data_IF_291477190516
#
_entry.id   IF_291477190516
#
_cell.length_a   1.000
_cell.length_b   1.000
_cell.length_c   1.000
_cell.angle_alpha   90.00
_cell.angle_beta   90.00
_cell.angle_gamma   90.00
#
_symmetry.space_group_name_H-M   'P 1'
#
loop_
_entity.id
_entity.type
_entity.pdbx_description
1 polymer ?
#
# COMPACT_ATOMS: atom_id res chain seq x y z
N UNK A 1 23.82 -5.23 4.78
CA UNK A 1 23.35 -5.63 4.39
C UNK A 1 22.22 -4.98 4.21
N UNK A 2 21.64 -4.83 3.68
CA UNK A 2 21.33 -3.81 3.47
C UNK A 2 20.36 -3.90 4.23
N UNK A 3 19.43 -4.25 3.65
CA UNK A 3 18.02 -3.64 4.09
C UNK A 3 17.51 -4.46 4.80
N UNK A 4 17.74 -4.51 6.20
CA UNK A 4 16.82 -4.87 7.07
C UNK A 4 15.81 -4.62 6.68
N UNK A 5 14.30 -5.23 6.55
CA UNK A 5 12.52 -5.15 6.30
C UNK A 5 12.36 -4.57 7.73
N UNK A 6 11.42 -3.95 7.96
CA UNK A 6 10.62 -3.25 8.92
C UNK A 6 9.43 -4.57 9.27
N UNK A 7 8.80 -4.99 10.39
CA UNK A 7 7.67 -5.28 10.31
C UNK A 7 6.65 -5.21 9.44
N UNK A 8 6.53 -3.68 9.32
CA UNK A 8 5.37 -3.38 8.47
C UNK A 8 5.80 -3.68 6.74
N UNK A 9 7.41 -3.85 6.86
CA UNK A 9 7.25 -4.01 5.27
C UNK A 9 7.37 -5.62 5.00
N UNK A 10 7.72 -6.06 5.76
CA UNK A 10 7.70 -7.53 6.12
C UNK A 10 6.41 -8.32 5.65
N UNK A 11 5.28 -7.67 6.26
CA UNK A 11 4.08 -7.96 6.24
C UNK A 11 3.23 -7.13 4.64
N UNK A 12 3.86 -6.48 4.15
CA UNK A 12 3.45 -6.11 2.84
C UNK A 12 3.99 -6.96 1.38
N UNK A 13 4.98 -6.91 1.78
CA UNK A 13 5.52 -8.19 1.16
C UNK A 13 5.21 -9.44 1.46
N UNK A 14 4.85 -9.94 2.31
CA UNK A 14 4.36 -11.04 2.70
C UNK A 14 2.76 -11.63 1.97
N UNK A 15 1.38 -9.95 2.13
CA UNK A 15 0.26 -9.98 1.36
C UNK A 15 0.48 -9.72 -0.40
N UNK A 16 1.51 -8.89 -0.50
CA UNK A 16 1.86 -8.80 -1.69
C UNK A 16 2.14 -10.59 -2.65
N UNK A 17 2.47 -11.34 -2.09
CA UNK A 17 2.69 -12.72 -2.44
C UNK A 17 1.25 -13.70 -2.81
N UNK A 18 0.33 -13.04 -1.90
CA UNK A 18 -1.24 -13.72 -1.89
C UNK A 18 -2.39 -12.85 -3.38
N UNK A 19 -1.63 -11.98 -3.93
CA UNK A 19 -2.57 -11.04 -4.93
C UNK A 19 -1.75 -11.46 -6.01
N UNK A 20 -2.97 -11.65 -7.26
CA UNK A 20 -2.26 -11.56 -8.49
C UNK A 20 -1.22 -11.42 -9.14
N UNK A 21 -0.51 -11.58 -9.39
CA UNK A 21 0.95 -10.10 -10.31
C UNK A 21 0.62 -9.20 -10.90
N UNK A 22 0.81 -8.28 -10.91
CA UNK A 22 0.55 -6.81 -11.30
C UNK A 22 -0.68 -6.56 -10.45
N UNK A 23 -1.35 -6.82 -10.15
CA UNK A 23 -2.33 -6.20 -9.44
C UNK A 23 -0.98 -5.05 -7.92
N UNK A 24 -1.68 -4.34 -7.69
CA UNK A 24 -0.51 -2.93 -6.95
C UNK A 24 -2.07 -3.11 -5.70
N UNK A 25 -1.32 -3.20 -4.51
CA UNK A 25 -1.28 -3.55 -2.95
C UNK A 25 -1.86 -1.81 -2.42
N UNK A 26 -2.87 -1.91 -2.13
CA UNK A 26 -3.08 -0.52 -1.21
C UNK A 26 -3.13 -0.92 0.22
N UNK A 27 -1.52 -0.76 0.72
CA UNK A 27 -1.74 -1.06 2.36
C UNK A 27 -2.24 -0.15 3.20
N UNK A 28 -3.10 0.20 3.90
CA UNK A 28 -3.56 0.84 5.35
C UNK A 28 -2.98 1.39 5.82
N UNK A 29 -2.27 2.50 6.45
CA UNK A 29 -1.16 2.87 7.01
C UNK A 29 -1.69 4.08 7.78
N UNK A 30 -2.57 4.04 9.11
CA UNK A 30 -3.29 5.21 9.19
C UNK A 30 -4.40 6.01 8.99
N UNK A 31 -4.05 7.31 8.26
CA UNK A 31 -4.98 8.01 7.40
C UNK A 31 -4.98 7.75 5.45
N UNK A 32 -3.68 7.17 5.19
CA UNK A 32 -3.52 7.04 4.09
C UNK A 32 -3.56 5.55 3.79
N UNK A 33 -3.52 4.80 2.48
CA UNK A 33 -3.63 3.79 1.83
C UNK A 33 -2.12 3.75 0.72
N UNK A 34 -0.79 3.03 1.45
CA UNK A 34 -0.05 3.51 0.82
C UNK A 34 0.69 2.26 -0.06
N UNK A 35 1.06 2.11 -0.90
CA UNK A 35 2.05 1.62 -2.15
C UNK A 35 3.70 2.12 -2.27
N UNK A 36 3.85 0.46 -2.15
CA UNK A 36 5.81 0.86 -2.14
C UNK A 36 6.42 -0.05 -3.13
N UNK A 37 7.93 0.22 -3.70
CA UNK A 37 8.18 -0.31 -4.94
C UNK A 37 7.91 -0.38 -6.05
N UNK A 38 7.44 -1.39 -6.90
CA UNK A 38 7.45 -1.56 -7.77
C UNK A 38 6.30 -0.55 -8.32
N UNK A 39 5.23 -1.20 -7.41
CA UNK A 39 3.31 -0.66 -7.03
C UNK A 39 3.58 0.91 -7.04
N UNK A 40 4.71 1.37 -6.56
CA UNK A 40 4.46 2.84 -5.76
C UNK A 40 5.23 3.54 -7.42
N UNK A 41 5.66 3.14 -8.02
CA UNK A 41 6.56 3.59 -9.20
C UNK A 41 5.27 3.58 -10.45
N UNK A 42 4.85 2.50 -10.23
CA UNK A 42 3.45 2.73 -11.47
C UNK A 42 2.30 3.53 -10.82
N UNK A 43 2.62 3.30 -10.10
CA UNK A 43 1.19 4.15 -9.35
C UNK A 43 0.58 5.26 -9.42
N UNK A 44 2.05 6.21 -8.83
CA UNK A 44 2.13 7.40 -8.47
C UNK A 44 1.84 8.16 -10.00
N UNK A 45 2.35 8.11 -10.72
CA UNK A 45 1.86 9.18 -12.34
C UNK A 45 0.62 8.45 -12.23
N UNK A 46 -0.63 7.46 -12.13
CA UNK A 46 -1.93 7.43 -12.73
C UNK A 46 -2.52 7.94 -11.60
N UNK A 47 -2.11 8.11 -10.13
CA UNK A 47 -2.81 8.93 -9.36
C UNK A 47 -2.66 9.61 -9.54
N UNK A 48 -1.65 10.43 -9.64
CA UNK A 48 -1.07 11.58 -9.05
C UNK A 48 -0.63 12.39 -7.89
N UNK A 49 -0.15 10.64 -7.31
CA UNK A 49 0.56 11.40 -6.02
C UNK A 49 2.02 11.17 -6.10
N UNK A 50 2.33 11.92 -5.08
CA UNK A 50 3.83 11.97 -5.38
C UNK A 50 4.78 11.16 -4.97
N UNK A 51 5.80 10.72 -5.71
CA UNK A 51 6.52 9.83 -5.47
C UNK A 51 7.55 9.95 -4.78
N UNK A 52 7.69 9.26 -3.29
CA UNK A 52 8.53 9.74 -2.13
C UNK A 52 9.23 8.37 -1.99
N UNK A 53 10.32 8.09 -1.07
CA UNK A 53 10.94 6.99 -0.07
C UNK A 53 10.36 6.96 1.33
N UNK A 54 10.09 5.19 1.59
CA UNK A 54 10.08 4.74 3.08
C UNK A 54 11.46 3.86 3.09
N UNK A 55 12.86 4.76 3.87
CA UNK A 55 13.62 4.14 3.65
C UNK A 55 14.54 3.59 2.03
N UNK A 56 14.78 2.88 1.65
CA UNK A 56 15.41 2.49 0.48
C UNK A 56 14.30 2.28 -0.42
N UNK A 57 12.87 2.33 -0.10
CA UNK A 57 11.88 1.59 -1.08
C UNK A 57 10.89 3.31 -1.36
N UNK A 58 10.73 2.59 -2.76
CA UNK A 58 9.75 4.00 -3.10
C UNK A 58 8.19 4.17 -2.72
N UNK A 59 8.02 4.46 -2.56
CA UNK A 59 6.66 5.06 -2.02
C UNK A 59 5.78 6.29 -2.31
N UNK A 60 4.69 5.66 -2.52
CA UNK A 60 3.52 7.10 -2.59
C UNK A 60 2.11 6.32 -1.92
N UNK A 61 1.28 7.81 -1.28
CA UNK A 61 0.05 7.24 -0.62
C UNK A 61 -1.01 8.33 -0.61
N UNK A 62 -2.33 7.33 -0.83
CA UNK A 62 -3.48 8.92 -1.12
C UNK A 62 -4.53 8.31 -0.05
N UNK A 63 -4.64 9.35 0.76
CA UNK A 63 -5.77 9.77 1.79
C UNK A 63 -6.66 8.36 1.51
N UNK A 64 -7.13 7.93 3.10
CA UNK A 64 -7.78 6.40 2.85
C UNK A 64 -9.63 7.27 2.48
N UNK A 65 -9.91 8.58 2.90
CA UNK A 65 -10.87 9.44 2.39
C UNK A 65 -11.64 9.48 1.31
N UNK A 66 -10.30 9.19 0.40
CA UNK A 66 -11.08 9.84 -0.94
C UNK A 66 -10.34 8.55 -1.67
N UNK A 67 -10.40 7.05 -0.96
CA UNK A 67 -9.98 6.21 -2.05
C UNK A 67 -10.93 5.82 -3.24
N UNK A 68 -12.27 6.30 -3.47
CA UNK A 68 -12.95 5.85 -4.44
C UNK A 68 -12.69 6.38 -5.85
N UNK A 69 -12.25 7.72 -5.50
CA UNK A 69 -11.71 8.45 -6.83
C UNK A 69 -10.08 7.47 -7.36
N UNK A 70 -9.44 7.58 -6.48
CA UNK A 70 -8.58 6.97 -6.96
C UNK A 70 -8.23 5.62 -7.15
N UNK A 71 -9.13 4.95 -6.40
CA UNK A 71 -9.29 3.26 -7.05
C UNK A 71 -9.79 3.63 -8.62
N UNK A 72 -10.46 4.46 -8.83
CA UNK A 72 -11.23 5.01 -10.42
C UNK A 72 -10.49 4.81 -11.11
N UNK A 73 -9.18 5.72 -11.08
CA UNK A 73 -7.90 6.14 -11.52
C UNK A 73 -7.29 4.95 -11.97
N UNK A 74 -7.13 4.02 -11.06
CA UNK A 74 -6.12 2.57 -11.31
C UNK A 74 -6.95 1.90 -12.45
N UNK A 75 -8.15 1.58 -12.09
CA UNK A 75 -8.90 0.60 -12.74
C UNK A 75 -9.49 1.60 -14.75
N UNK A 76 -8.90 2.71 -14.34
CA UNK A 76 -9.62 3.19 -15.62
C UNK A 76 -8.05 3.01 -16.57
N UNK A 77 -6.93 2.55 -15.87
CA UNK A 77 -5.76 2.40 -16.45
C UNK A 77 -5.40 1.09 -16.64
N UNK A 78 -6.45 0.45 -16.40
CA UNK A 78 -6.23 -1.18 -16.25
C UNK A 78 -5.96 -1.83 -15.77
N UNK A 79 -5.37 -1.51 -14.16
CA UNK A 79 -5.10 -2.25 -13.13
C UNK A 79 -6.05 -2.85 -12.35
N UNK A 80 -5.33 -3.36 -12.04
CA UNK A 80 -6.25 -4.23 -10.35
C UNK A 80 -5.42 -3.63 -9.22
N UNK A 81 -6.52 -3.62 -8.36
CA UNK A 81 -6.21 -3.04 -6.98
C UNK A 81 -6.54 -4.19 -6.04
N UNK A 82 -5.65 -4.30 -4.47
CA UNK A 82 -5.91 -5.11 -3.83
C UNK A 82 -5.43 -4.28 -2.61
N UNK A 83 -7.15 -4.30 -1.91
CA UNK A 83 -6.84 -3.29 -0.48
C UNK A 83 -6.50 -3.91 0.45
N UNK A 84 -5.53 -3.74 1.32
CA UNK A 84 -4.82 -4.19 2.61
C UNK A 84 -5.75 -3.21 3.60
N UNK A 85 -6.92 -3.44 4.37
CA UNK A 85 -7.55 -2.61 5.20
C UNK A 85 -6.59 -3.24 6.69
N UNK A 86 -6.96 -1.88 7.62
CA UNK A 86 -6.29 -1.93 9.31
C UNK A 86 -7.62 -3.03 9.64
N UNK A 87 -7.86 -3.69 10.19
CA UNK A 87 -8.68 -4.76 10.96
C UNK A 87 -8.13 -4.20 12.43
N UNK A 88 -7.38 -3.92 12.92
CA UNK A 88 -7.17 -4.03 14.44
C UNK A 88 -6.95 -2.54 15.32
N UNK A 89 -7.19 -2.01 16.32
CA UNK A 89 -7.36 -0.46 16.54
C UNK A 89 -6.01 -0.09 16.68
N UNK A 90 -5.23 0.79 16.15
CA UNK A 90 -3.82 1.16 16.28
C UNK A 90 -3.33 1.73 17.70
N UNK A 91 -4.53 2.20 18.57
CA UNK A 91 -4.22 2.23 19.72
C UNK A 91 -4.25 1.20 20.82
N UNK A 92 -4.41 -0.02 20.70
CA UNK A 92 -4.75 -0.69 21.32
C UNK A 92 -3.60 -1.93 21.13
N UNK A 93 -3.22 -2.02 19.82
CA UNK A 93 -2.45 -2.83 19.31
C UNK A 93 -0.87 -2.70 19.63
N UNK A 94 -0.57 -3.68 19.77
CA UNK A 94 1.41 -3.75 20.33
C UNK A 94 1.97 -4.28 19.15
N UNK A 95 2.58 -3.42 18.90
CA UNK A 95 3.34 -3.28 17.30
C UNK A 95 3.03 -2.97 16.06
N UNK A 96 3.31 -3.97 15.00
CA UNK A 96 2.13 -3.88 14.07
C UNK A 96 0.95 -4.29 13.91
N UNK A 97 -0.20 -2.89 13.58
CA UNK A 97 -1.80 -3.43 13.26
C UNK A 97 -1.96 -5.04 12.40
N UNK A 98 -2.69 -5.82 12.88
CA UNK A 98 -2.82 -6.67 11.77
C UNK A 98 -4.36 -5.76 10.27
N UNK A 99 -3.86 -6.47 9.53
CA UNK A 99 -4.14 -6.57 8.15
C UNK A 99 -4.91 -7.54 7.54
N UNK A 100 -6.13 -7.08 6.67
CA UNK A 100 -6.42 -8.00 6.05
C UNK A 100 -6.80 -7.59 4.64
N UNK A 101 -6.70 -8.89 3.46
CA UNK A 101 -6.71 -8.23 2.03
C UNK A 101 -8.46 -7.66 2.23
N UNK A 102 -9.11 -6.93 1.03
CA UNK A 102 -10.53 -7.10 1.09
C UNK A 102 -10.53 -6.70 -0.89
#
# INVERSE_FOLDING_TARGET
MADELTPMQRQYLALKREIPPGAILMFRLGDFYEMFGEDAVVASPILGATLSHRGSQPMCGVPHHALNSYLAKLIRAGKTAALCDQVEDPKTARGLVRREIT
#
